data_IF_561752245058
#
_entry.id   IF_561752245058
#
_cell.length_a   1.000
_cell.length_b   1.000
_cell.length_c   1.000
_cell.angle_alpha   90.00
_cell.angle_beta   90.00
_cell.angle_gamma   90.00
#
_symmetry.space_group_name_H-M   'P 1'
#
loop_
_entity.id
_entity.type
_entity.pdbx_description
1 polymer ?
#
# COMPACT_ATOMS: atom_id res chain seq x y z
N UNK A 1 86.20 -1.43 4.25
CA UNK A 1 85.51 -1.97 4.91
C UNK A 1 84.25 -1.34 5.43
N UNK A 2 83.12 -2.13 5.24
CA UNK A 2 81.97 -2.38 5.81
C UNK A 2 80.70 -1.13 5.75
N UNK A 3 80.17 -1.09 4.79
CA UNK A 3 78.29 -1.48 4.94
C UNK A 3 77.66 -0.27 5.46
N UNK A 4 76.46 0.09 5.06
CA UNK A 4 75.12 -0.32 4.31
C UNK A 4 74.08 0.56 4.24
N UNK A 5 73.49 0.42 3.02
CA UNK A 5 72.06 0.85 3.00
C UNK A 5 71.19 1.98 3.77
N UNK A 6 70.10 2.64 3.18
CA UNK A 6 68.58 2.65 2.93
C UNK A 6 68.27 3.52 2.17
N UNK A 7 66.98 3.09 1.13
CA UNK A 7 66.59 3.87 0.08
C UNK A 7 65.25 3.52 1.30
N UNK A 8 64.09 4.98 0.86
CA UNK A 8 63.36 5.10 0.87
C UNK A 8 62.48 6.21 -0.39
N UNK A 9 62.10 5.88 -1.13
CA UNK A 9 61.32 7.04 -2.56
C UNK A 9 60.03 6.76 -2.06
N UNK A 10 59.42 7.59 -1.41
CA UNK A 10 57.47 8.22 -1.58
C UNK A 10 56.85 9.01 -2.92
N UNK A 11 56.48 7.85 -3.52
CA UNK A 11 55.92 8.34 -4.66
C UNK A 11 54.01 8.79 -4.38
N UNK A 12 53.41 9.65 -4.41
CA UNK A 12 52.26 9.42 -4.68
C UNK A 12 51.71 10.04 -6.01
N UNK A 13 51.09 9.71 -6.27
CA UNK A 13 50.07 10.02 -7.51
C UNK A 13 48.41 10.46 -7.14
N UNK A 14 48.54 11.87 -7.94
CA UNK A 14 47.08 11.93 -7.55
C UNK A 14 46.52 12.11 -8.61
N UNK A 15 45.63 11.69 -8.97
CA UNK A 15 44.60 11.74 -10.50
C UNK A 15 43.09 12.60 -9.74
N UNK A 16 43.27 14.00 -10.37
CA UNK A 16 42.02 14.73 -10.24
C UNK A 16 41.45 14.99 -11.35
N UNK A 17 39.84 14.41 -11.46
CA UNK A 17 38.93 14.34 -12.13
C UNK A 17 38.12 15.42 -12.21
N UNK A 18 37.90 16.47 -13.61
CA UNK A 18 37.01 17.54 -13.56
C UNK A 18 35.84 17.20 -13.28
N UNK A 19 34.89 17.73 -12.59
CA UNK A 19 34.01 17.64 -12.82
C UNK A 19 33.09 18.91 -13.84
N UNK A 20 32.35 18.36 -15.03
CA UNK A 20 31.90 19.79 -15.82
C UNK A 20 30.49 20.12 -15.46
N UNK A 21 30.61 21.44 -15.15
CA UNK A 21 28.56 21.77 -14.57
C UNK A 21 28.34 22.74 -16.04
N UNK A 22 27.12 22.21 -16.40
CA UNK A 22 26.47 22.89 -17.56
C UNK A 22 25.27 23.42 -16.76
N UNK A 23 24.83 24.62 -16.39
CA UNK A 23 23.65 25.05 -15.66
C UNK A 23 22.28 25.65 -16.49
N UNK A 24 21.90 27.03 -16.52
CA UNK A 24 20.55 26.26 -15.29
C UNK A 24 19.55 26.41 -16.14
N UNK A 25 17.97 27.53 -15.62
CA UNK A 25 16.90 27.48 -16.34
C UNK A 25 15.56 26.11 -15.53
N UNK A 26 14.66 26.26 -14.91
CA UNK A 26 14.17 26.93 -14.10
C UNK A 26 12.54 26.89 -13.87
N UNK A 27 12.22 27.04 -12.68
CA UNK A 27 10.79 26.86 -12.30
C UNK A 27 9.46 25.92 -12.39
N UNK A 28 8.98 25.65 -11.11
CA UNK A 28 8.17 25.62 -10.51
C UNK A 28 7.27 23.95 -11.00
N UNK A 29 7.26 22.86 -10.27
CA UNK A 29 5.52 22.80 -10.03
C UNK A 29 5.90 21.81 -8.56
N UNK A 30 4.94 22.53 -7.63
CA UNK A 30 4.85 21.80 -6.16
C UNK A 30 4.56 20.29 -6.05
N UNK A 31 5.02 19.61 -5.46
CA UNK A 31 4.39 18.73 -4.01
C UNK A 31 3.50 17.13 -5.14
N UNK A 32 4.61 16.34 -5.72
CA UNK A 32 4.24 15.33 -5.72
C UNK A 32 5.12 13.74 -5.92
N UNK A 33 5.32 12.92 -4.97
CA UNK A 33 6.42 12.25 -5.85
C UNK A 33 5.93 11.18 -6.38
N UNK A 34 5.48 11.41 -7.83
CA UNK A 34 5.62 10.61 -8.91
C UNK A 34 6.74 9.28 -9.00
N UNK A 35 6.58 8.52 -8.06
CA UNK A 35 7.66 7.23 -8.46
C UNK A 35 6.34 6.36 -9.36
N UNK A 36 7.07 5.94 -10.72
CA UNK A 36 6.69 4.82 -11.53
C UNK A 36 5.49 5.00 -12.41
N UNK A 37 5.82 6.09 -13.06
CA UNK A 37 5.17 6.70 -14.64
C UNK A 37 6.60 6.13 -15.87
N UNK A 38 6.70 5.27 -16.07
CA UNK A 38 7.90 4.94 -17.07
C UNK A 38 7.23 5.07 -17.82
N UNK A 39 7.47 5.92 -19.14
CA UNK A 39 7.32 6.19 -20.57
C UNK A 39 7.97 4.67 -21.43
N UNK A 40 7.08 4.28 -22.51
CA UNK A 40 7.57 3.01 -23.08
C UNK A 40 8.94 3.03 -23.41
N UNK A 41 9.71 2.67 -22.43
CA UNK A 41 10.99 2.42 -23.12
C UNK A 41 11.69 1.60 -23.94
N UNK A 42 11.51 1.21 -25.14
CA UNK A 42 11.55 0.48 -26.19
C UNK A 42 12.27 -0.83 -26.68
N UNK A 43 13.43 -0.79 -25.22
CA UNK A 43 14.81 -2.15 -25.35
C UNK A 43 14.77 -2.02 -24.08
N UNK A 44 13.65 -2.06 -23.14
CA UNK A 44 14.02 -2.72 -21.58
C UNK A 44 14.13 -4.36 -22.09
N UNK A 45 15.48 -5.26 -20.89
CA UNK A 45 14.95 -6.81 -20.83
C UNK A 45 13.70 -6.95 -20.30
N UNK A 46 13.36 -8.36 -21.28
CA UNK A 46 11.73 -8.42 -21.20
C UNK A 46 11.29 -9.68 -20.10
N UNK A 47 12.53 -9.63 -19.23
CA UNK A 47 12.36 -10.53 -18.18
C UNK A 47 11.72 -9.91 -17.16
N UNK A 48 11.10 -8.57 -17.00
CA UNK A 48 10.79 -7.93 -15.85
C UNK A 48 9.34 -7.42 -16.52
N UNK A 49 8.60 -7.84 -17.59
CA UNK A 49 7.52 -7.49 -18.14
C UNK A 49 6.51 -7.33 -16.68
N UNK A 50 6.08 -6.18 -16.50
CA UNK A 50 4.96 -5.58 -15.23
C UNK A 50 3.78 -6.54 -15.04
N UNK A 51 4.04 -7.76 -15.48
CA UNK A 51 2.77 -9.05 -15.20
C UNK A 51 2.35 -8.72 -14.08
N UNK A 52 1.99 -7.57 -12.76
CA UNK A 52 1.93 -7.89 -11.82
C UNK A 52 0.06 -7.97 -12.00
N UNK A 53 -0.08 -9.42 -11.59
CA UNK A 53 -1.57 -10.00 -11.45
C UNK A 53 -2.61 -8.99 -11.23
N UNK A 54 -3.40 -8.25 -12.14
CA UNK A 54 -3.89 -7.11 -11.27
C UNK A 54 -5.65 -7.82 -10.44
N UNK A 55 -5.06 -7.63 -9.73
CA UNK A 55 -6.26 -8.24 -8.35
C UNK A 55 -7.64 -7.48 -8.47
N UNK A 56 -8.55 -8.16 -8.48
CA UNK A 56 -9.67 -7.52 -8.86
C UNK A 56 -10.01 -6.58 -7.83
N UNK A 57 -10.41 -5.24 -8.48
CA UNK A 57 -11.16 -3.55 -7.89
C UNK A 57 -12.05 -4.49 -6.84
N UNK A 58 -12.27 -4.09 -5.54
CA UNK A 58 -13.58 -4.78 -4.50
C UNK A 58 -13.99 -3.09 -4.47
N UNK A 59 -15.05 -2.89 -4.52
CA UNK A 59 -15.54 -1.60 -4.33
C UNK A 59 -17.16 -1.33 -3.96
N UNK A 60 -17.72 -3.02 -3.63
CA UNK A 60 -18.75 -3.07 -3.38
C UNK A 60 -18.77 -4.01 -2.12
N UNK A 61 -19.79 -4.28 -1.41
CA UNK A 61 -20.04 -5.56 -0.29
C UNK A 61 -20.50 -7.09 -1.28
N UNK A 62 -21.01 -6.56 -2.21
CA UNK A 62 -21.55 -7.30 -3.12
C UNK A 62 -19.94 -7.96 -4.08
N UNK A 63 -19.35 -7.16 -4.33
CA UNK A 63 -17.83 -7.28 -5.12
C UNK A 63 -16.81 -8.16 -4.09
N UNK A 64 -17.19 -7.67 -2.70
CA UNK A 64 -16.44 -8.45 -1.91
C UNK A 64 -16.50 -10.13 -1.55
N UNK A 65 -18.22 -10.43 -1.64
CA UNK A 65 -18.66 -11.23 -1.61
C UNK A 65 -18.45 -12.62 -3.03
N UNK A 66 -18.37 -11.48 -4.23
CA UNK A 66 -18.81 -12.52 -5.65
C UNK A 66 -17.38 -12.75 -5.79
N UNK A 67 -16.08 -11.13 -5.51
CA UNK A 67 -15.08 -11.21 -6.47
C UNK A 67 -13.77 -11.26 -5.42
N UNK A 68 -14.25 -11.22 -4.77
CA UNK A 68 -13.27 -10.94 -3.51
C UNK A 68 -12.07 -12.43 -3.36
N UNK A 69 -11.11 -12.31 -3.01
CA UNK A 69 -9.86 -13.26 -2.66
C UNK A 69 -9.76 -12.99 -1.14
N UNK A 70 -9.30 -14.53 -0.89
CA UNK A 70 -9.06 -14.83 0.34
C UNK A 70 -7.47 -13.88 0.53
N UNK A 71 -7.16 -13.35 1.65
CA UNK A 71 -6.46 -12.03 2.33
C UNK A 71 -6.09 -10.98 1.74
N UNK A 72 -7.26 -10.57 0.77
CA UNK A 72 -7.49 -9.67 0.21
C UNK A 72 -7.58 -8.16 1.07
N UNK A 73 -7.10 -6.91 0.78
CA UNK A 73 -6.75 -6.15 1.52
C UNK A 73 -8.43 -5.20 0.78
N UNK A 74 -9.18 -4.91 1.21
CA UNK A 74 -10.14 -3.69 1.15
C UNK A 74 -10.60 -2.78 2.03
N UNK A 75 -10.88 -1.68 1.12
CA UNK A 75 -11.89 -0.38 1.76
C UNK A 75 -13.18 -0.22 0.84
N UNK A 76 -14.47 -0.32 1.86
CA UNK A 76 -15.62 0.16 1.23
C UNK A 76 -16.14 0.92 2.57
N UNK A 77 -17.46 1.48 1.68
CA UNK A 77 -18.36 2.15 2.36
C UNK A 77 -19.67 2.06 2.82
N UNK A 78 -20.16 2.72 4.34
CA UNK A 78 -21.69 1.87 4.27
C UNK A 78 -21.69 1.83 5.78
N UNK A 79 -22.79 0.95 6.15
CA UNK A 79 -23.02 1.33 7.81
C UNK A 79 -22.81 -0.21 8.38
N UNK A 80 -23.24 -0.01 10.24
CA UNK A 80 -23.22 -1.39 10.79
C UNK A 80 -24.27 -1.40 11.17
N UNK A 81 -24.76 -2.15 10.64
CA UNK A 81 -26.63 -2.55 10.25
C UNK A 81 -27.18 -3.63 11.95
N UNK A 82 -26.32 -4.23 12.59
CA UNK A 82 -26.49 -4.99 13.31
C UNK A 82 -25.51 -5.56 14.08
N UNK A 83 -25.76 -6.23 15.62
CA UNK A 83 -24.78 -6.85 16.33
C UNK A 83 -25.37 -8.06 16.27
N UNK A 84 -24.17 -9.31 15.95
CA UNK A 84 -24.62 -10.71 15.62
C UNK A 84 -24.11 -11.65 16.82
N UNK A 85 -22.97 -11.18 17.84
CA UNK A 85 -22.81 -11.89 18.97
C UNK A 85 -20.84 -11.82 18.96
N UNK A 86 -20.50 -11.90 19.71
CA UNK A 86 -18.98 -11.56 19.93
C UNK A 86 -18.58 -10.27 20.04
N UNK A 87 -18.01 -10.46 18.90
CA UNK A 87 -17.05 -9.40 17.82
C UNK A 87 -17.55 -9.54 16.31
N UNK A 88 -19.04 -9.49 16.42
CA UNK A 88 -19.30 -10.08 14.86
C UNK A 88 -20.38 -8.57 14.82
N UNK A 89 -20.19 -7.85 13.65
CA UNK A 89 -21.52 -7.28 13.18
C UNK A 89 -22.01 -7.66 11.66
N UNK A 90 -23.47 -6.94 11.26
CA UNK A 90 -23.62 -6.91 9.45
C UNK A 90 -23.06 -5.63 9.52
N UNK A 91 -22.39 -5.18 7.87
CA UNK A 91 -22.09 -4.20 7.12
C UNK A 91 -22.94 -3.96 6.26
N UNK A 92 -23.61 -2.91 6.43
CA UNK A 92 -24.24 -2.85 4.69
C UNK A 92 -24.02 -2.01 3.64
N UNK A 93 -23.80 -1.71 2.63
CA UNK A 93 -24.12 -0.87 1.18
C UNK A 93 -25.38 -0.81 0.93
N UNK A 94 -25.43 -0.17 -0.62
CA UNK A 94 -26.04 -0.56 -1.16
C UNK A 94 -26.34 -1.65 -2.27
N UNK A 95 -25.48 -2.38 -2.40
CA UNK A 95 -25.06 -3.65 -2.99
C UNK A 95 -25.70 -4.58 -2.04
N UNK A 96 -25.29 -4.54 -0.90
CA UNK A 96 -25.72 -6.30 -0.16
C UNK A 96 -24.78 -5.89 1.69
N UNK A 97 -25.52 -7.05 2.38
CA UNK A 97 -24.57 -7.03 3.66
C UNK A 97 -23.70 -8.49 3.90
N UNK A 98 -22.49 -7.82 4.30
CA UNK A 98 -21.42 -8.75 4.88
C UNK A 98 -21.22 -8.66 6.71
N UNK A 99 -21.05 -9.90 6.88
CA UNK A 99 -20.07 -10.15 8.07
C UNK A 99 -19.01 -8.95 8.26
N UNK A 100 -19.07 -8.53 9.36
CA UNK A 100 -17.41 -7.84 9.80
C UNK A 100 -16.96 -8.20 11.18
N UNK A 101 -16.26 -8.32 11.46
CA UNK A 101 -15.21 -8.46 12.61
C UNK A 101 -14.79 -7.36 13.33
N UNK A 102 -15.27 -6.82 14.50
CA UNK A 102 -14.54 -5.79 15.17
C UNK A 102 -13.61 -6.30 16.04
N UNK A 103 -12.56 -6.37 16.56
CA UNK A 103 -11.84 -7.26 17.63
C UNK A 103 -12.12 -6.24 18.89
N UNK A 104 -11.71 -6.86 19.99
CA UNK A 104 -12.30 -6.36 21.04
C UNK A 104 -11.27 -6.04 21.61
N UNK A 105 -10.61 -6.12 20.90
CA UNK A 105 -9.03 -5.61 21.86
C UNK A 105 -8.61 -3.89 21.53
N UNK A 106 -9.68 -3.32 20.33
CA UNK A 106 -9.29 -2.65 19.51
C UNK A 106 -10.87 -1.41 20.16
N UNK A 107 -10.07 0.29 20.20
CA UNK A 107 -11.20 0.87 20.81
C UNK A 107 -11.93 1.26 19.44
N UNK A 108 -13.59 0.78 19.88
CA UNK A 108 -14.19 1.04 18.43
C UNK A 108 -15.45 2.48 19.21
N UNK A 109 -14.48 2.91 20.42
CA UNK A 109 -16.35 3.97 20.52
C UNK A 109 -17.08 4.74 20.02
N UNK A 110 -15.83 5.16 18.59
CA UNK A 110 -15.98 6.23 17.76
C UNK A 110 -17.13 6.39 16.75
N UNK A 111 -17.40 4.58 16.86
CA UNK A 111 -18.48 4.42 15.52
C UNK A 111 -20.02 3.74 16.06
N UNK A 112 -20.74 4.58 16.00
CA UNK A 112 -22.05 4.63 16.35
C UNK A 112 -22.76 3.76 14.57
N UNK A 113 -23.99 3.04 15.27
CA UNK A 113 -24.80 2.00 14.97
C UNK A 113 -25.73 3.39 14.00
N UNK A 114 -25.81 2.31 12.73
CA UNK A 114 -26.48 2.85 11.12
C UNK A 114 -25.49 4.41 10.82
N UNK A 115 -24.79 4.97 11.28
CA UNK A 115 -23.92 6.19 11.22
C UNK A 115 -22.69 5.19 9.59
N UNK A 116 -22.69 6.14 9.05
CA UNK A 116 -21.96 6.30 7.50
C UNK A 116 -20.67 6.41 7.83
N UNK A 117 -19.70 5.09 7.79
CA UNK A 117 -18.76 4.61 7.59
C UNK A 117 -17.75 4.67 6.54
N UNK A 118 -16.46 4.83 6.79
CA UNK A 118 -15.59 3.92 5.51
C UNK A 118 -14.43 2.84 6.41
N UNK A 119 -15.03 1.48 6.17
CA UNK A 119 -13.95 0.38 6.76
C UNK A 119 -12.83 0.11 6.05
N UNK A 120 -11.30 -0.06 6.48
CA UNK A 120 -10.25 -0.76 6.03
C UNK A 120 -10.01 -1.73 6.65
N UNK A 121 -10.02 -3.34 5.85
CA UNK A 121 -9.75 -4.47 6.70
C UNK A 121 -8.96 -5.66 5.18
N UNK A 122 -9.47 -6.97 5.99
CA UNK A 122 -8.77 -7.92 4.80
C UNK A 122 -10.12 -8.90 4.71
N UNK A 123 -10.32 -9.53 3.66
CA UNK A 123 -11.21 -10.60 3.82
C UNK A 123 -10.62 -11.70 3.76
N UNK A 124 -11.67 -12.51 4.52
CA UNK A 124 -11.10 -14.02 4.77
C UNK A 124 -12.72 -14.52 4.15
N UNK A 125 -12.02 -15.15 3.81
CA UNK A 125 -12.84 -16.16 2.73
C UNK A 125 -12.56 -17.75 2.52
N UNK A 126 -13.62 -18.43 2.98
CA UNK A 126 -14.05 -19.84 3.18
C UNK A 126 -14.84 -20.35 2.26
N UNK A 127 -14.81 -21.32 2.08
CA UNK A 127 -15.94 -22.03 1.17
C UNK A 127 -17.56 -21.68 1.31
N UNK A 128 -17.70 -21.23 2.51
CA UNK A 128 -18.97 -21.39 3.02
C UNK A 128 -19.99 -19.75 3.13
N UNK A 129 -18.24 -18.97 3.76
CA UNK A 129 -18.56 -17.36 3.80
C UNK A 129 -17.63 -16.50 4.17
N UNK A 130 -17.86 -15.50 3.79
CA UNK A 130 -16.55 -14.39 3.93
C UNK A 130 -17.47 -13.34 4.44
N UNK A 131 -16.19 -13.31 5.55
CA UNK A 131 -16.35 -11.92 5.94
C UNK A 131 -14.96 -10.85 6.09
N UNK A 132 -14.83 -9.66 6.48
CA UNK A 132 -14.24 -8.56 6.83
C UNK A 132 -13.74 -8.92 8.07
N UNK A 133 -12.38 -8.83 8.24
CA UNK A 133 -11.69 -8.39 9.78
C UNK A 133 -11.08 -7.40 9.69
N UNK A 134 -11.59 -6.54 10.23
CA UNK A 134 -11.63 -4.56 10.57
C UNK A 134 -10.79 -4.17 10.96
N UNK A 135 -9.34 -3.62 10.27
CA UNK A 135 -8.74 -2.31 11.01
C UNK A 135 -9.28 -1.21 11.33
N UNK A 136 -9.76 -0.86 10.58
CA UNK A 136 -9.97 0.84 10.58
C UNK A 136 -11.01 0.56 10.24
N UNK A 137 -11.79 1.73 11.36
CA UNK A 137 -13.37 2.34 10.82
C UNK A 137 -13.32 4.00 11.18
N UNK A 138 -14.14 4.25 9.77
CA UNK A 138 -13.83 6.09 10.11
C UNK A 138 -15.02 7.03 9.87
N UNK A 139 -15.55 7.43 10.52
CA UNK A 139 -16.83 8.06 10.34
C UNK A 139 -16.62 8.89 8.91
N UNK A 140 -18.05 8.89 7.98
CA UNK A 140 -17.51 9.92 7.06
C UNK A 140 -18.73 10.36 7.44
N UNK A 141 -18.17 11.97 7.78
CA UNK A 141 -18.45 13.56 8.02
C UNK A 141 -19.10 14.03 6.63
N UNK A 142 -20.68 14.46 7.05
CA UNK A 142 -20.97 14.95 5.87
C UNK A 142 -20.68 16.39 5.49
#
# INVERSE_FOLDING_TARGET
>A
MSKAIIITTLSALALSSTVAFAAPQGFNNSSAPQGFTQAPQANAPQGFANSAAQLPAIASVSDAINKGLDEQHVTLRGRITNFIGDDKYEFQDETGTIKIELDDDQNWSHIQKDQLIEITGELDKHLQYVKIEVYRATPISK
#
